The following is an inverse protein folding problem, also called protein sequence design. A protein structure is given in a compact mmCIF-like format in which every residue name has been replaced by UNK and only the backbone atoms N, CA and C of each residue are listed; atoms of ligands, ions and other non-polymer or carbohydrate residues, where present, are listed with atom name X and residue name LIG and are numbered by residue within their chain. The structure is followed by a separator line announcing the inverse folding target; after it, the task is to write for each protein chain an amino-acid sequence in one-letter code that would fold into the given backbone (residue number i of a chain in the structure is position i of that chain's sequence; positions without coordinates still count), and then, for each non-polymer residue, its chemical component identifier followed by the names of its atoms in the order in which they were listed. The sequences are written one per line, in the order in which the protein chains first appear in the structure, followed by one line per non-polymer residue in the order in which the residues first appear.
data_IF_261864704626
#
_entry.id   IF_261864704626
#
_cell.length_a   1.000
_cell.length_b   1.000
_cell.length_c   1.000
_cell.angle_alpha   90.00
_cell.angle_beta   90.00
_cell.angle_gamma   90.00
#
_symmetry.space_group_name_H-M   'P 1'
#
loop_
_entity.id
_entity.type
_entity.pdbx_description
1 polymer ?
#
# COMPACT_ATOMS: atom_id res chain seq x y z
N UNK A 1 4.75 -3.77 -46.98
CA UNK A 1 5.22 -4.59 -45.81
C UNK A 1 4.03 -4.57 -44.81
N UNK A 2 2.83 -5.83 -44.03
CA UNK A 2 2.50 -5.47 -43.05
C UNK A 2 3.44 -6.62 -42.12
N UNK A 3 3.59 -5.95 -41.26
CA UNK A 3 4.26 -6.44 -40.36
C UNK A 3 2.74 -7.32 -38.72
N UNK A 4 2.80 -8.25 -38.90
CA UNK A 4 1.78 -9.40 -38.28
C UNK A 4 2.02 -8.90 -37.09
N UNK A 5 1.22 -8.80 -35.87
CA UNK A 5 1.49 -8.84 -34.83
C UNK A 5 0.94 -10.06 -33.94
N UNK A 6 2.31 -10.70 -33.23
CA UNK A 6 1.94 -11.98 -32.69
C UNK A 6 0.41 -12.17 -31.71
N UNK A 7 -0.61 -12.52 -32.56
CA UNK A 7 -1.49 -13.49 -31.58
C UNK A 7 -0.95 -14.47 -30.67
N UNK A 8 -1.60 -14.60 -29.73
CA UNK A 8 -1.87 -15.45 -28.64
C UNK A 8 -0.55 -15.87 -27.89
N UNK A 9 -0.67 -14.15 -26.18
CA UNK A 9 -0.57 -15.34 -24.85
C UNK A 9 -1.66 -15.95 -24.86
N UNK A 10 -1.46 -17.41 -24.91
CA UNK A 10 -1.90 -18.16 -24.30
C UNK A 10 -1.91 -18.28 -22.75
N UNK A 11 -2.71 -17.59 -21.62
CA UNK A 11 -3.10 -17.60 -20.45
C UNK A 11 -3.38 -19.31 -20.19
N UNK A 12 -2.69 -19.87 -20.25
CA UNK A 12 -3.09 -20.93 -18.72
C UNK A 12 -4.01 -20.23 -17.39
N UNK A 13 -5.00 -20.57 -17.16
CA UNK A 13 -5.67 -19.74 -16.08
C UNK A 13 -4.70 -20.59 -15.03
N UNK A 14 -3.00 -20.10 -13.91
CA UNK A 14 -2.75 -20.82 -12.91
C UNK A 14 -3.51 -20.70 -12.25
N UNK A 15 -3.69 -21.79 -11.65
CA UNK A 15 -4.75 -22.30 -10.03
C UNK A 15 -4.51 -21.81 -9.32
N UNK A 16 -3.00 -20.65 -8.98
CA UNK A 16 -2.48 -20.29 -8.10
C UNK A 16 -2.96 -19.21 -7.97
N UNK A 17 -3.76 -18.62 -8.48
CA UNK A 17 -4.64 -17.00 -9.34
C UNK A 17 -5.45 -17.09 -8.53
N UNK A 18 -6.02 -18.14 -8.45
CA UNK A 18 -7.59 -17.86 -7.58
C UNK A 18 -7.61 -18.23 -6.20
N UNK A 19 -8.18 -17.12 -6.09
CA UNK A 19 -8.42 -17.38 -3.94
C UNK A 19 -9.59 -17.97 -3.91
N UNK A 20 -9.53 -18.70 -3.17
CA UNK A 20 -10.26 -19.79 -2.30
C UNK A 20 -10.14 -19.50 -0.53
N UNK A 21 -11.01 -18.67 -0.25
CA UNK A 21 -10.93 -18.26 1.26
C UNK A 21 -11.14 -19.88 2.18
N UNK A 22 -10.79 -19.48 3.07
CA UNK A 22 -10.56 -20.75 3.97
C UNK A 22 -11.87 -20.84 4.59
N UNK A 23 -12.01 -22.03 4.35
CA UNK A 23 -13.57 -22.82 4.92
C UNK A 23 -14.44 -22.09 6.60
N UNK A 24 -15.32 -21.92 6.20
CA UNK A 24 -16.11 -20.59 7.45
C UNK A 24 -15.71 -19.48 7.56
N UNK A 25 -14.66 -18.83 6.72
CA UNK A 25 -14.07 -17.58 6.79
C UNK A 25 -13.97 -16.72 5.76
N UNK A 26 -15.57 -17.38 4.98
CA UNK A 26 -15.74 -16.38 3.93
C UNK A 26 -16.56 -14.68 3.85
N UNK A 27 -17.05 -14.61 4.85
CA UNK A 27 -17.08 -13.44 5.92
C UNK A 27 -16.14 -12.27 5.50
N UNK A 28 -16.31 -11.16 4.80
CA UNK A 28 -15.83 -10.33 4.58
C UNK A 28 -14.85 -9.38 6.02
N UNK A 29 -15.87 -9.38 7.07
CA UNK A 29 -15.35 -8.88 8.19
C UNK A 29 -14.26 -9.78 9.07
N UNK A 30 -14.29 -11.37 8.83
CA UNK A 30 -13.47 -12.21 9.21
C UNK A 30 -12.41 -12.01 8.86
N UNK A 31 -12.45 -11.71 7.02
CA UNK A 31 -11.63 -12.01 6.26
C UNK A 31 -10.20 -10.74 6.81
N UNK A 32 -11.29 -9.54 6.69
CA UNK A 32 -10.11 -8.19 7.31
C UNK A 32 -9.43 -8.48 7.96
N UNK A 33 -9.70 -9.20 9.83
CA UNK A 33 -9.48 -9.20 10.94
C UNK A 33 -8.50 -10.32 11.32
N UNK A 34 -9.05 -11.19 10.64
CA UNK A 34 -8.37 -12.18 10.95
C UNK A 34 -6.94 -12.47 11.06
N UNK A 35 -6.36 -11.70 9.84
CA UNK A 35 -4.92 -11.47 9.85
C UNK A 35 -4.13 -11.48 10.95
N UNK A 36 -4.64 -10.24 11.65
CA UNK A 36 -4.18 -9.27 12.88
C UNK A 36 -4.35 -10.06 14.26
N UNK A 37 -5.11 -11.22 14.23
CA UNK A 37 -5.34 -11.75 15.37
C UNK A 37 -4.21 -13.34 15.55
N UNK A 38 -3.84 -13.66 14.14
CA UNK A 38 -2.93 -14.82 13.77
C UNK A 38 -1.82 -14.74 14.16
N UNK A 39 -1.33 -13.21 13.28
CA UNK A 39 -0.17 -12.98 13.02
C UNK A 39 0.28 -11.34 13.56
N UNK A 40 0.87 -11.52 14.71
CA UNK A 40 1.18 -11.19 16.12
C UNK A 40 2.13 -10.27 16.22
N UNK A 41 3.51 -11.12 15.91
CA UNK A 41 4.82 -10.69 15.36
C UNK A 41 5.08 -11.14 14.18
N UNK A 42 6.58 -9.77 13.65
CA UNK A 42 7.07 -10.04 13.01
C UNK A 42 7.55 -10.72 12.69
N UNK A 43 7.95 -11.27 11.55
CA UNK A 43 7.99 -12.93 11.34
C UNK A 43 9.90 -13.10 10.68
N UNK A 44 10.69 -11.60 11.31
CA UNK A 44 12.02 -11.63 10.79
C UNK A 44 12.34 -10.57 11.84
N UNK A 45 13.75 -10.41 11.83
CA UNK A 45 14.25 -9.62 12.47
C UNK A 45 14.74 -8.58 11.68
N UNK A 46 14.53 -7.15 11.80
CA UNK A 46 14.65 -5.95 10.34
C UNK A 46 16.09 -5.43 10.77
N UNK A 47 16.62 -4.70 10.27
CA UNK A 47 17.79 -4.43 10.22
C UNK A 47 16.94 -2.49 9.58
N UNK A 48 17.02 -1.52 10.59
CA UNK A 48 16.50 -0.43 10.75
C UNK A 48 17.21 0.39 9.97
N UNK A 49 16.91 1.48 9.05
CA UNK A 49 17.82 2.65 8.53
C UNK A 49 16.86 3.66 8.73
N UNK A 50 17.35 4.44 8.44
CA UNK A 50 16.79 6.19 8.61
C UNK A 50 17.12 6.49 7.36
N UNK A 51 16.43 7.03 6.38
CA UNK A 51 16.66 8.02 5.03
C UNK A 51 16.10 9.47 5.81
N UNK A 52 17.03 9.91 5.31
CA UNK A 52 16.54 11.49 5.37
C UNK A 52 16.57 12.13 3.97
N UNK A 53 15.05 12.82 4.26
CA UNK A 53 14.44 13.45 3.04
C UNK A 53 14.98 15.26 2.76
N UNK A 54 15.19 15.52 1.41
CA UNK A 54 15.54 16.70 0.89
C UNK A 54 14.94 17.60 1.78
N UNK A 55 13.80 17.83 2.35
CA UNK A 55 13.38 18.70 3.49
C UNK A 55 13.49 18.87 4.88
N UNK A 56 14.57 17.79 5.08
CA UNK A 56 15.34 17.84 6.55
C UNK A 56 14.48 17.05 7.77
N UNK A 57 13.65 16.38 6.65
CA UNK A 57 12.58 15.34 7.55
C UNK A 57 13.11 13.88 7.40
N UNK A 58 12.49 12.80 7.81
CA UNK A 58 12.89 11.55 7.47
C UNK A 58 12.04 10.18 7.38
N UNK A 59 12.30 9.61 6.88
CA UNK A 59 11.48 8.06 6.62
C UNK A 59 12.37 6.84 7.35
N UNK A 60 11.62 5.81 7.94
CA UNK A 60 12.75 4.46 8.55
C UNK A 60 12.14 3.78 7.78
N UNK A 61 13.33 2.52 7.73
CA UNK A 61 13.36 1.96 6.51
C UNK A 61 13.53 0.09 7.09
N UNK A 62 12.97 -0.56 7.19
CA UNK A 62 12.66 -1.95 8.00
C UNK A 62 13.47 -2.83 6.60
N UNK A 63 14.47 -3.19 6.88
CA UNK A 63 14.78 -4.13 5.79
C UNK A 63 15.03 -5.45 6.68
N UNK A 64 14.74 -6.69 5.87
CA UNK A 64 14.66 -8.50 5.91
C UNK A 64 16.18 -8.77 6.36
N UNK A 65 17.18 -8.22 5.92
CA UNK A 65 18.38 -8.38 5.84
C UNK A 65 19.49 -7.00 5.82
N UNK A 66 20.56 -7.02 6.27
CA UNK A 66 21.74 -5.78 5.81
C UNK A 66 21.64 -5.73 4.23
N UNK A 67 21.09 -4.43 3.76
CA UNK A 67 21.24 -4.04 2.06
C UNK A 67 22.37 -4.02 1.74
N UNK A 68 23.36 -3.46 2.79
CA UNK A 68 24.76 -3.51 1.88
C UNK A 68 25.20 -4.86 1.82
N UNK A 69 25.33 -6.10 2.52
CA UNK A 69 25.60 -7.30 1.45
C UNK A 69 25.03 -7.60 0.65
N UNK A 70 23.41 -7.73 0.67
CA UNK A 70 22.19 -7.93 -0.28
C UNK A 70 22.38 -7.11 -1.64
N UNK A 71 23.17 -6.13 -1.95
CA UNK A 71 22.77 -5.22 -3.04
C UNK A 71 22.43 -6.18 -4.30
N UNK A 72 22.90 -7.44 -4.68
CA UNK A 72 22.59 -7.73 -5.83
C UNK A 72 21.32 -8.81 -5.71
N UNK A 73 20.85 -8.87 -5.14
CA UNK A 73 19.92 -9.41 -4.21
C UNK A 73 18.36 -8.58 -5.36
N UNK A 74 17.72 -9.27 -5.95
CA UNK A 74 16.78 -8.46 -6.31
C UNK A 74 15.58 -8.09 -5.16
N UNK A 75 15.15 -6.69 -5.79
CA UNK A 75 14.40 -5.78 -4.53
C UNK A 75 13.31 -5.78 -4.22
N UNK A 76 12.79 -6.22 -2.85
CA UNK A 76 10.69 -6.10 -2.94
C UNK A 76 10.73 -4.76 -2.19
N UNK A 77 9.88 -3.64 -2.47
CA UNK A 77 9.49 -2.71 -1.38
C UNK A 77 8.36 -2.45 -0.89
N UNK A 78 7.50 -2.10 0.04
CA UNK A 78 6.13 -2.12 0.85
C UNK A 78 5.97 -1.25 0.42
N UNK A 79 4.91 -0.23 0.51
CA UNK A 79 4.25 0.81 1.08
C UNK A 79 2.89 0.53 1.66
N UNK A 80 3.00 0.61 3.36
CA UNK A 80 2.07 0.14 3.69
C UNK A 80 0.65 1.12 3.92
N UNK A 81 -0.60 0.12 4.52
CA UNK A 81 -1.92 1.13 4.46
C UNK A 81 -1.69 2.19 5.39
N UNK A 82 -2.81 3.24 5.46
CA UNK A 82 -3.44 4.12 6.66
C UNK A 82 -2.51 3.49 7.86
N UNK A 83 -2.11 4.04 8.89
CA UNK A 83 -1.30 4.34 10.09
C UNK A 83 -0.56 2.60 10.13
N UNK A 84 -0.29 2.03 9.14
CA UNK A 84 0.23 0.73 9.05
C UNK A 84 1.82 1.11 9.28
N UNK A 85 2.47 -0.29 9.48
CA UNK A 85 4.02 -0.07 9.46
C UNK A 85 4.63 -1.85 9.37
N UNK A 86 6.31 -1.61 9.69
CA UNK A 86 6.13 -3.28 9.58
C UNK A 86 5.30 -4.30 10.09
N UNK A 87 4.54 -3.63 11.86
CA UNK A 87 4.05 -4.82 12.37
C UNK A 87 2.36 -4.87 11.98
N UNK A 88 1.99 -4.54 10.38
CA UNK A 88 0.98 -5.22 9.99
C UNK A 88 1.15 -6.06 9.54
N UNK A 89 0.35 -7.11 9.67
CA UNK A 89 0.64 -8.86 9.12
C UNK A 89 0.78 -8.63 7.39
N UNK A 90 0.58 -8.17 7.12
CA UNK A 90 0.52 -8.18 5.25
C UNK A 90 1.77 -7.73 5.03
N UNK A 91 2.40 -6.75 5.56
CA UNK A 91 3.54 -6.18 5.05
C UNK A 91 5.20 -7.03 5.87
N UNK A 92 4.93 -7.70 7.07
CA UNK A 92 5.93 -8.31 7.27
C UNK A 92 5.78 -9.84 6.59
N UNK A 93 4.77 -9.98 6.34
CA UNK A 93 4.24 -11.70 5.85
C UNK A 93 4.83 -11.37 4.51
N UNK A 94 4.60 -10.50 3.23
CA UNK A 94 4.93 -10.13 2.28
C UNK A 94 6.52 -10.31 2.35
N UNK A 95 7.32 -9.46 3.05
CA UNK A 95 8.59 -9.22 3.16
C UNK A 95 9.32 -10.90 3.78
N UNK A 96 8.98 -11.57 4.23
CA UNK A 96 9.15 -12.42 4.62
C UNK A 96 9.12 -13.56 3.39
N UNK A 97 8.06 -13.79 2.29
CA UNK A 97 7.80 -14.38 1.22
C UNK A 97 8.51 -14.27 0.45
N UNK A 98 9.06 -13.02 0.24
CA UNK A 98 9.98 -12.13 -0.74
C UNK A 98 11.84 -12.91 -0.21
N UNK A 99 12.02 -12.64 1.33
CA UNK A 99 12.77 -13.35 1.86
C UNK A 99 13.28 -15.10 2.06
N UNK A 100 12.46 -15.74 1.39
CA UNK A 100 12.11 -16.72 1.32
C UNK A 100 12.61 -17.29 -0.45
N UNK A 101 12.07 -16.62 -1.27
CA UNK A 101 12.64 -16.46 -2.35
C UNK A 101 14.10 -16.11 -2.84
N UNK A 102 15.26 -15.67 -1.66
CA UNK A 102 16.25 -14.76 -1.74
C UNK A 102 16.15 -13.04 -2.48
N UNK A 103 15.20 -12.38 -2.30
CA UNK A 103 15.06 -11.55 -2.62
C UNK A 103 15.23 -10.71 -1.46
N UNK A 104 15.71 -9.14 -1.47
CA UNK A 104 16.01 -8.18 -0.24
C UNK A 104 14.92 -7.42 -0.78
N UNK A 105 14.01 -7.61 1.11
CA UNK A 105 12.46 -6.86 1.51
C UNK A 105 12.75 -5.58 1.97
N UNK A 106 12.31 -4.41 1.53
CA UNK A 106 12.53 -3.01 2.70
C UNK A 106 10.39 -3.12 3.06
N UNK A 107 10.66 -2.42 4.31
CA UNK A 107 9.19 -1.50 4.57
C UNK A 107 9.62 -0.34 4.64
N UNK A 108 9.16 0.90 3.77
CA UNK A 108 9.40 2.02 3.82
C UNK A 108 8.42 2.79 4.90
N UNK A 109 8.53 2.95 5.94
CA UNK A 109 7.37 3.69 6.96
C UNK A 109 7.31 5.58 6.68
N UNK A 110 5.82 5.56 6.19
CA UNK A 110 5.20 6.90 5.96
C UNK A 110 5.68 7.78 7.37
N UNK A 111 6.11 8.90 6.80
CA UNK A 111 6.36 10.13 7.76
C UNK A 111 5.58 10.19 9.13
N UNK A 112 5.95 9.66 10.47
CA UNK A 112 5.39 9.49 11.82
C UNK A 112 5.03 8.10 12.01
N UNK A 113 4.73 6.96 10.58
CA UNK A 113 4.05 5.69 10.99
C UNK A 113 5.55 4.62 11.50
N UNK A 114 6.64 5.17 11.62
CA UNK A 114 7.70 3.89 12.33
C UNK A 114 7.62 4.28 14.20
N UNK A 115 6.83 4.99 14.71
CA UNK A 115 6.93 5.07 16.26
C UNK A 115 7.08 6.56 16.46
N UNK A 116 8.09 6.97 15.58
CA UNK A 116 9.01 8.70 16.19
C UNK A 116 8.08 9.50 14.51
N UNK A 117 7.51 10.51 15.94
CA UNK A 117 6.96 11.68 14.79
C UNK A 117 8.17 12.21 13.91
N UNK A 118 7.22 12.51 12.73
CA UNK A 118 8.04 13.62 11.71
C UNK A 118 8.41 14.86 12.27
N UNK A 119 9.49 15.56 11.68
CA UNK A 119 9.85 17.00 12.26
C UNK A 119 9.03 18.06 11.70
N UNK A 120 9.18 18.16 10.34
CA UNK A 120 8.10 18.97 9.05
C UNK A 120 6.67 18.95 9.83
N UNK A 121 6.42 19.94 9.55
CA UNK A 121 4.74 20.34 9.27
C UNK A 121 3.77 18.83 8.46
N UNK A 122 4.56 18.90 7.44
CA UNK A 122 4.49 17.95 6.26
C UNK A 122 4.14 16.78 7.19
N UNK A 123 2.77 15.63 6.76
CA UNK A 123 2.09 14.27 7.25
C UNK A 123 2.06 13.59 5.76
N UNK A 124 2.41 12.63 5.80
CA UNK A 124 2.01 11.46 4.45
C UNK A 124 0.18 11.49 4.28
N UNK A 125 -0.34 11.58 2.99
CA UNK A 125 -1.19 11.11 3.03
C UNK A 125 -1.55 10.20 1.22
N UNK A 126 -2.87 9.92 0.60
CA UNK A 126 -3.18 9.25 -0.25
C UNK A 126 -2.69 9.19 -1.41
N UNK A 127 -2.24 11.16 -1.66
CA UNK A 127 -1.94 11.10 -2.72
C UNK A 127 0.02 11.75 -3.10
N UNK A 128 0.47 11.55 -1.43
CA UNK A 128 1.94 12.02 -1.32
C UNK A 128 3.00 10.73 -2.27
N UNK A 129 3.83 11.24 -2.88
CA UNK A 129 4.36 10.42 -4.02
C UNK A 129 5.77 11.33 -3.99
N UNK A 130 5.91 11.89 -3.76
CA UNK A 130 7.36 12.61 -3.58
C UNK A 130 8.18 11.62 -2.35
N UNK A 131 8.27 11.32 -1.35
CA UNK A 131 8.84 10.92 -0.11
C UNK A 131 9.13 9.39 -0.80
N UNK A 132 8.31 8.43 -1.36
CA UNK A 132 8.40 7.40 -2.16
C UNK A 132 9.25 7.41 -3.40
N UNK A 133 8.68 8.23 -4.37
CA UNK A 133 10.00 8.76 -5.61
C UNK A 133 11.23 8.71 -4.97
N UNK A 134 11.42 9.59 -3.57
CA UNK A 134 12.77 10.11 -3.57
C UNK A 134 13.74 8.49 -2.85
N UNK A 135 12.59 7.94 -2.14
CA UNK A 135 13.21 6.78 -1.65
C UNK A 135 13.29 5.91 -2.72
N UNK A 136 12.62 5.85 -3.97
CA UNK A 136 13.11 4.31 -5.02
C UNK A 136 13.86 5.06 -5.58
N UNK A 137 14.70 6.40 -6.02
CA UNK A 137 15.78 6.60 -6.76
C UNK A 137 16.91 6.63 -5.77
N UNK A 138 17.07 7.22 -4.34
CA UNK A 138 17.98 6.61 -3.51
C UNK A 138 18.19 5.20 -3.22
N UNK A 139 17.08 4.23 -3.67
CA UNK A 139 17.07 2.72 -3.27
C UNK A 139 17.95 2.74 -4.83
N UNK A 140 18.30 3.33 -5.89
CA UNK A 140 18.59 2.40 -6.86
C UNK A 140 20.19 3.66 -7.13
N UNK A 141 20.19 4.49 -7.01
CA UNK A 141 21.68 5.01 -6.50
C UNK A 141 22.80 4.71 -5.90
N UNK A 142 22.03 4.26 -4.55
CA UNK A 142 22.92 3.88 -2.98
C UNK A 142 23.11 1.93 -3.23
N UNK A 143 22.13 1.89 -3.73
CA UNK A 143 22.71 0.27 -3.84
C UNK A 143 22.86 0.05 -5.12
N UNK A 144 23.20 0.55 -6.16
CA UNK A 144 23.13 0.33 -7.63
C UNK A 144 21.92 -0.34 -8.39
N UNK A 145 21.90 -0.63 -9.67
CA UNK A 145 21.38 -1.81 -10.03
C UNK A 145 20.64 -2.98 -9.96
N UNK A 146 19.61 -3.35 -9.67
CA UNK A 146 18.73 -4.75 -9.53
C UNK A 146 17.10 -5.07 -9.73
N UNK A 147 16.75 -5.69 -10.00
CA UNK A 147 15.04 -5.86 -10.69
C UNK A 147 14.36 -5.38 -9.30
N UNK A 148 13.55 -4.78 -9.43
CA UNK A 148 13.70 -3.70 -8.16
C UNK A 148 11.70 -3.97 -8.96
N UNK A 149 11.08 -4.29 -7.85
CA UNK A 149 9.49 -4.16 -7.24
C UNK A 149 8.93 -3.39 -6.54
N UNK A 150 7.58 -2.76 -6.21
CA UNK A 150 7.30 -2.51 -5.16
C UNK A 150 5.54 -2.65 -5.13
N UNK A 151 4.98 -2.90 -3.86
CA UNK A 151 3.98 -3.08 -3.25
C UNK A 151 3.05 -2.49 -2.48
N UNK A 152 1.92 -1.69 -3.00
CA UNK A 152 1.43 -0.58 -2.27
C UNK A 152 0.33 -1.31 -1.77
N UNK A 153 -0.30 -1.27 0.00
CA UNK A 153 -1.08 -1.89 0.54
C UNK A 153 -2.70 -0.31 0.36
N UNK A 154 -3.87 -0.50 0.74
CA UNK A 154 -4.50 0.14 0.75
C UNK A 154 -4.07 1.48 0.21
N UNK A 155 -4.45 2.60 0.95
CA UNK A 155 -3.80 3.95 0.98
C UNK A 155 -2.44 3.40 0.09
N UNK A 156 -1.53 3.19 0.93
CA UNK A 156 -0.58 2.89 0.18
C UNK A 156 0.07 2.22 -1.51
N UNK A 157 -1.49 1.46 -1.73
CA UNK A 157 -1.83 1.33 -3.13
C UNK A 157 -2.36 2.58 -3.98
N UNK A 158 -2.87 3.14 -3.14
CA UNK A 158 -3.80 4.78 -4.34
C UNK A 158 -2.00 5.43 -4.18
N UNK A 159 -1.12 5.74 -2.86
CA UNK A 159 -0.12 6.60 -3.55
C UNK A 159 0.92 5.62 -4.49
N UNK A 160 1.13 4.70 -4.42
CA UNK A 160 1.65 3.88 -5.41
C UNK A 160 1.38 3.91 -6.97
N UNK A 161 0.03 3.79 -7.27
CA UNK A 161 -0.81 3.95 -8.41
C UNK A 161 -0.60 5.85 -9.28
N UNK A 162 -0.72 6.07 -7.88
CA UNK A 162 0.04 7.84 -8.51
C UNK A 162 0.93 8.38 -8.71
N UNK A 163 2.14 7.43 -7.94
CA UNK A 163 3.51 7.77 -8.26
C UNK A 163 3.74 6.93 -9.65
N UNK A 164 3.59 5.42 -9.92
CA UNK A 164 3.37 5.39 -11.10
C UNK A 164 2.73 6.17 -11.93
N UNK A 165 1.86 6.72 -12.26
CA UNK A 165 0.93 7.41 -13.19
C UNK A 165 1.72 8.52 -13.60
N UNK A 166 2.54 9.11 -12.35
CA UNK A 166 3.41 10.74 -12.54
C UNK A 166 4.45 10.26 -13.14
N UNK A 167 5.09 9.38 -12.43
CA UNK A 167 6.59 9.14 -12.36
C UNK A 167 6.87 8.71 -14.53
N UNK A 168 6.12 7.86 -14.93
CA UNK A 168 5.51 7.17 -15.97
C UNK A 168 7.09 5.90 -16.00
N UNK A 169 7.57 5.94 -17.33
CA UNK A 169 8.87 5.13 -17.36
C UNK A 169 10.28 5.08 -16.52
N UNK A 170 10.40 6.66 -16.06
CA UNK A 170 11.50 7.31 -15.26
C UNK A 170 11.02 6.96 -13.93
N UNK A 171 10.27 6.10 -13.31
CA UNK A 171 10.40 5.31 -11.46
C UNK A 171 10.98 3.91 -12.33
N UNK A 172 12.19 3.61 -11.06
CA UNK A 172 13.41 2.92 -11.15
C UNK A 172 12.26 1.65 -11.00
N UNK A 173 11.22 1.07 -11.24
CA UNK A 173 10.98 -0.10 -10.99
C UNK A 173 10.66 -0.82 -12.03
N UNK A 174 10.52 -2.62 -12.01
CA UNK A 174 10.34 -3.28 -12.88
C UNK A 174 8.93 -3.63 -13.25
N UNK A 175 8.01 -3.69 -11.85
CA UNK A 175 6.79 -4.06 -11.68
C UNK A 175 6.71 -3.43 -10.41
N UNK A 176 4.62 -3.59 -10.32
CA UNK A 176 4.51 -3.31 -9.18
C UNK A 176 3.19 -3.90 -9.02
N UNK A 177 3.03 -4.72 -7.32
CA UNK A 177 1.45 -5.11 -7.19
C UNK A 177 0.39 -3.74 -5.88
N UNK A 178 -0.40 -3.94 -7.00
CA UNK A 178 -1.86 -2.75 -5.87
C UNK A 178 -2.53 -3.59 -5.29
N UNK A 179 -2.67 -3.44 -3.78
CA UNK A 179 -4.07 -4.35 -2.89
C UNK A 179 -4.93 -3.84 -2.61
N UNK A 180 -6.00 -3.41 -2.48
CA UNK A 180 -7.06 -3.04 -1.46
C UNK A 180 -7.50 -1.30 -1.73
N UNK A 181 -6.74 -0.51 -3.05
CA UNK A 181 -6.77 0.55 -2.84
C UNK A 181 -7.63 1.30 -3.18
N UNK A 182 -7.78 1.78 -2.16
CA UNK A 182 -9.19 2.98 -2.57
C UNK A 182 -9.16 3.86 -3.43
N UNK A 183 -9.23 3.57 -4.93
CA UNK A 183 -9.28 4.67 -6.48
C UNK A 183 -9.85 5.62 -6.11
N UNK A 184 -10.88 5.37 -5.26
CA UNK A 184 -11.49 6.60 -5.37
C UNK A 184 -12.22 6.86 -3.69
N UNK A 185 -10.96 8.16 -3.43
CA UNK A 185 -10.81 8.42 -2.11
C UNK A 185 -12.46 8.84 -1.00
N UNK A 186 -13.25 10.04 -2.73
CA UNK A 186 -14.33 10.12 -1.62
C UNK A 186 -15.32 9.56 -1.51
N UNK A 187 -15.40 8.51 -2.62
CA UNK A 187 -16.43 7.37 -1.95
C UNK A 187 -16.36 6.36 -1.00
N UNK A 188 -15.03 5.75 -1.14
CA UNK A 188 -14.28 5.32 0.31
C UNK A 188 -14.77 5.93 1.51
N UNK A 189 -14.79 7.34 1.39
CA UNK A 189 -14.67 8.11 2.96
C UNK A 189 -16.35 8.37 2.99
N UNK A 190 -17.02 7.88 2.21
CA UNK A 190 -19.02 7.77 2.57
C UNK A 190 -19.23 6.82 2.69
N UNK A 191 -18.71 6.04 2.40
CA UNK A 191 -18.84 4.13 2.72
C UNK A 191 -18.48 3.85 4.04
N UNK A 192 -17.12 4.50 4.58
CA UNK A 192 -16.77 4.23 6.35
C UNK A 192 -18.09 4.52 6.95
N UNK A 193 -18.48 5.67 6.32
CA UNK A 193 -19.20 6.24 7.40
C UNK A 193 -20.66 5.47 7.47
N UNK A 194 -21.17 4.45 6.88
CA UNK A 194 -21.94 3.50 7.19
C UNK A 194 -21.87 2.45 7.68
N UNK A 195 -22.69 1.85 8.51
CA UNK A 195 -23.02 -0.05 8.62
C UNK A 195 -22.18 -0.02 9.34
N UNK A 196 -21.35 -1.39 9.32
CA UNK A 196 -20.42 -1.66 10.09
C UNK A 196 -19.25 -1.18 9.77
N UNK A 197 -18.85 -0.18 8.67
CA UNK A 197 -17.81 0.39 7.87
C UNK A 197 -17.35 0.90 9.24
N UNK A 198 -17.88 1.57 10.03
CA UNK A 198 -18.26 2.67 11.01
C UNK A 198 -17.24 2.84 12.31
N UNK A 199 -17.30 0.63 12.22
CA UNK A 199 -15.86 0.52 13.40
C UNK A 199 -14.89 0.54 12.87
N UNK A 200 -14.29 0.32 11.45
CA UNK A 200 -13.22 0.25 11.25
C UNK A 200 -12.68 1.46 10.82
N UNK A 201 -13.73 2.57 10.43
CA UNK A 201 -13.35 4.06 10.57
C UNK A 201 -12.72 4.86 11.67
N UNK A 202 -14.10 3.80 12.84
CA UNK A 202 -13.35 4.73 14.31
C UNK A 202 -12.01 4.15 14.73
N UNK A 203 -11.84 3.03 14.05
CA UNK A 203 -10.38 2.06 14.79
C UNK A 203 -8.82 3.29 13.76
N UNK A 204 -8.84 3.35 12.50
CA UNK A 204 -8.12 4.09 11.71
C UNK A 204 -7.95 5.06 12.28
N UNK A 205 -9.11 6.06 13.26
CA UNK A 205 -9.04 7.33 13.19
C UNK A 205 -8.58 7.44 14.54
N UNK A 206 -8.52 6.85 15.33
CA UNK A 206 -7.85 7.07 16.79
C UNK A 206 -6.91 6.27 16.39
N UNK A 207 -5.88 5.56 15.59
CA UNK A 207 -4.52 5.53 15.21
C UNK A 207 -3.96 6.66 14.84
N UNK A 208 -4.77 7.23 14.04
CA UNK A 208 -4.53 8.85 13.22
C UNK A 208 -4.06 9.83 14.83
N UNK A 209 -5.54 10.22 15.54
CA UNK A 209 -5.25 11.08 16.55
C UNK A 209 -4.52 10.94 17.32
N UNK A 210 -4.08 9.31 17.81
CA UNK A 210 -2.88 9.18 18.68
C UNK A 210 -1.65 9.33 17.57
N UNK A 211 -1.58 9.60 16.77
CA UNK A 211 -0.07 9.86 15.63
C UNK A 211 0.23 10.97 15.39
N UNK A 212 -1.01 12.15 15.23
CA UNK A 212 -1.13 13.38 15.81
C UNK A 212 -0.90 13.84 16.85
N UNK A 213 -1.26 13.46 17.92
CA UNK A 213 -1.01 13.77 19.16
C UNK A 213 0.37 13.59 19.70
N UNK A 214 0.68 12.68 19.21
CA UNK A 214 2.50 12.17 19.44
C UNK A 214 3.01 13.35 19.25
N UNK A 215 2.65 14.04 17.75
CA UNK A 215 3.58 14.94 16.70
C UNK A 215 3.58 16.41 17.56
N UNK A 216 2.15 16.91 17.83
CA UNK A 216 2.01 18.03 18.81
C UNK A 216 2.61 18.43 20.29
N UNK A 217 3.05 16.98 20.74
CA UNK A 217 3.52 16.74 21.80
C UNK A 217 4.74 16.90 22.10
N UNK A 218 5.84 16.33 20.47
CA UNK A 218 6.81 16.48 20.40
C UNK A 218 7.46 17.70 19.42
N UNK A 219 6.54 18.39 18.78
CA UNK A 219 6.41 19.59 17.95
C UNK A 219 5.44 20.33 18.47
N UNK A 220 5.38 21.10 19.19
CA UNK A 220 4.30 22.49 18.98
C UNK A 220 4.03 22.90 17.90
N UNK A 221 2.18 23.34 17.15
CA UNK A 221 2.13 24.36 16.32
C UNK A 221 2.97 23.63 15.14
N UNK A 222 3.26 22.36 14.63
CA UNK A 222 3.20 21.60 13.64
C UNK A 222 1.83 21.12 12.69
N UNK A 223 0.79 20.92 13.57
CA UNK A 223 -0.85 20.61 12.64
C UNK A 223 -1.27 21.83 12.90
N UNK A 224 -2.48 21.96 12.26
CA UNK A 224 -3.39 23.19 12.63
C UNK A 224 -4.25 23.00 13.78
N UNK A 225 -3.81 22.39 14.23
CA UNK A 225 -5.00 21.58 15.85
C UNK A 225 -4.36 21.56 16.75
N UNK A 226 -5.50 22.28 17.77
CA UNK A 226 -4.96 22.18 19.67
C UNK A 226 -5.46 19.96 19.34
N UNK A 227 -4.75 19.61 20.75
CA UNK A 227 -5.12 18.44 21.35
C UNK A 227 -6.62 18.64 21.44
N UNK A 228 -7.69 19.84 22.16
CA UNK A 228 -8.90 19.80 22.49
C UNK A 228 -9.80 19.22 21.18
N UNK A 229 -9.19 20.19 19.82
CA UNK A 229 -9.77 20.11 18.63
C UNK A 229 -9.95 18.71 18.30
N UNK A 230 -8.75 18.14 18.35
CA UNK A 230 -8.43 16.83 17.76
C UNK A 230 -9.05 15.41 18.43
N UNK A 231 -9.29 16.03 19.69
CA UNK A 231 -9.91 14.85 20.84
C UNK A 231 -11.75 14.40 19.93
N UNK A 232 -12.26 16.21 19.33
CA UNK A 232 -13.57 16.21 18.98
C UNK A 232 -13.76 15.81 17.70
N UNK A 233 -13.14 15.30 16.95
CA UNK A 233 -12.80 14.98 15.57
C UNK A 233 -13.61 13.25 15.76
N UNK A 234 -14.99 13.05 15.45
CA UNK A 234 -15.42 11.66 14.98
C UNK A 234 -15.19 10.79 13.19
N UNK A 235 -15.04 11.54 12.65
CA UNK A 235 -14.60 11.22 11.09
C UNK A 235 -13.49 11.18 10.52
N UNK A 236 -13.04 10.46 9.60
CA UNK A 236 -12.03 10.36 8.40
C UNK A 236 -12.13 11.55 8.13
N UNK A 237 -13.18 12.19 7.47
CA UNK A 237 -13.38 13.57 6.33
C UNK A 237 -13.02 14.57 7.19
N UNK A 238 -13.74 14.84 8.75
CA UNK A 238 -13.09 15.81 9.83
C UNK A 238 -11.81 16.11 9.69
N UNK A 239 -11.06 14.96 10.33
CA UNK A 239 -9.65 14.51 10.54
C UNK A 239 -8.68 15.67 8.79
N UNK A 240 -9.33 15.10 7.69
CA UNK A 240 -8.76 15.11 6.94
C UNK A 240 -9.10 16.93 6.20
N UNK A 241 -10.20 17.62 6.68
CA UNK A 241 -10.71 18.84 6.34
C UNK A 241 -9.68 19.84 7.72
N UNK A 242 -9.45 18.98 8.94
CA UNK A 242 -9.00 19.96 10.09
C UNK A 242 -7.65 20.32 9.78
N UNK A 243 -7.07 18.64 9.11
CA UNK A 243 -5.31 18.51 9.47
C UNK A 243 -4.66 18.40 8.27
N UNK A 244 -5.02 16.93 7.53
CA UNK A 244 -4.24 16.67 5.99
C UNK A 244 -4.55 17.85 4.73
N UNK A 245 -6.18 17.86 4.65
CA UNK A 245 -5.99 19.10 3.47
C UNK A 245 -5.30 20.76 4.38
N UNK A 246 -5.25 21.37 5.26
CA UNK A 246 -4.72 22.24 5.56
C UNK A 246 -3.30 22.79 5.83
N UNK A 247 -3.08 21.22 5.70
CA UNK A 247 -1.10 21.41 5.93
C UNK A 247 -0.63 21.18 4.57
N UNK A 248 -1.60 20.76 3.84
CA UNK A 248 -1.22 20.32 2.19
C UNK A 248 -1.52 21.19 0.90
N UNK A 249 -2.57 22.18 1.45
CA UNK A 249 -3.05 23.15 0.67
C UNK A 249 -3.88 22.70 -0.02
N UNK A 250 -4.63 22.22 0.22
CA UNK A 250 -6.10 21.50 -0.44
C UNK A 250 -7.33 22.71 -0.24
N UNK A 251 -8.53 22.59 -0.52
CA UNK A 251 -9.18 23.82 0.29
C UNK A 251 -10.36 23.09 1.21
N UNK A 252 -10.46 22.10 0.57
CA UNK A 252 -10.98 20.72 2.25
C UNK A 252 -10.67 19.34 1.59
N UNK A 253 -11.52 18.40 2.53
CA UNK A 253 -11.25 17.15 2.45
C UNK A 253 -11.88 16.45 0.59
N UNK A 254 -13.06 16.90 0.49
CA UNK A 254 -13.07 17.05 -0.76
C UNK A 254 -12.21 17.04 -2.11
N UNK A 255 -12.01 18.23 -2.29
CA UNK A 255 -10.57 18.70 -2.87
C UNK A 255 -9.52 18.07 -2.58
N UNK A 256 -9.19 17.37 -1.88
CA UNK A 256 -8.01 16.59 -1.35
C UNK A 256 -8.48 15.04 -1.82
N UNK A 257 -9.58 14.62 -1.77
CA UNK A 257 -9.96 13.49 -2.45
C UNK A 257 -9.84 13.30 -3.94
N UNK A 258 -10.43 14.19 -3.99
CA UNK A 258 -10.53 14.47 -5.94
C UNK A 258 -9.17 14.38 -6.79
N UNK A 259 -8.13 15.29 -6.11
CA UNK A 259 -6.88 15.38 -6.24
C UNK A 259 -5.97 14.32 -5.90
N UNK A 260 -6.42 13.78 -5.02
CA UNK A 260 -5.33 12.26 -4.94
C UNK A 260 -5.83 10.94 -4.96
N UNK A 261 -7.12 11.14 -5.71
CA UNK A 261 -7.76 9.53 -6.09
C UNK A 261 -6.61 9.43 -7.51
N UNK A 262 -6.66 7.92 -7.25
CA UNK A 262 -5.98 7.28 -8.18
C UNK A 262 -6.39 6.82 -9.65
N UNK A 263 -7.96 6.76 -9.33
CA UNK A 263 -9.03 6.03 -10.31
C UNK A 263 -8.64 6.64 -12.12
N UNK A 264 -8.67 8.00 -11.77
CA UNK A 264 -8.55 8.67 -13.17
C UNK A 264 -7.15 8.68 -13.59
N UNK A 265 -6.27 8.49 -13.08
CA UNK A 265 -4.50 8.31 -13.13
C UNK A 265 -4.51 6.96 -14.04
N UNK A 266 -4.73 5.55 -13.70
CA UNK A 266 -4.63 4.07 -13.98
C UNK A 266 -4.46 4.26 -15.33
N UNK A 267 -5.23 4.48 -16.29
CA UNK A 267 -4.71 4.74 -18.00
C UNK A 267 -3.30 5.24 -18.04
N UNK A 268 -2.86 5.90 -17.25
CA UNK A 268 -1.52 6.88 -17.57
C UNK A 268 -0.02 5.77 -16.82
N UNK A 269 -0.82 4.56 -16.46
CA UNK A 269 0.53 3.74 -15.85
C UNK A 269 0.84 3.06 -16.78
N UNK A 270 2.32 2.83 -17.25
CA UNK A 270 3.21 2.01 -18.32
C UNK A 270 4.15 1.32 -17.71
N UNK A 271 4.41 0.96 -16.65
CA UNK A 271 4.83 0.06 -15.81
C UNK A 271 4.22 -1.05 -15.87
N UNK A 272 4.74 -2.56 -16.39
CA UNK A 272 3.27 -3.34 -15.26
C UNK A 272 2.95 -4.05 -13.93
N UNK A 273 1.78 -3.80 -13.43
CA UNK A 273 0.76 -3.71 -12.73
C UNK A 273 0.04 -4.83 -12.25
N UNK A 274 0.07 -5.44 -11.10
CA UNK A 274 -1.08 -6.32 -10.70
C UNK A 274 -1.80 -5.75 -10.29
N UNK A 275 -3.00 -5.44 -10.19
CA UNK A 275 -4.51 -4.95 -9.21
C UNK A 275 -4.95 -6.02 -8.53
N UNK A 276 -4.93 -5.98 -7.42
CA UNK A 276 -6.14 -6.82 -6.96
C UNK A 276 -6.72 -6.19 -5.53
N UNK A 277 -8.31 -6.86 -6.22
CA UNK A 277 -9.55 -5.81 -5.37
C UNK A 277 -10.57 -7.12 -4.94
N UNK A 278 -11.16 -7.28 -3.64
CA UNK A 278 -12.41 -8.23 -3.25
C UNK A 278 -13.53 -7.09 -3.67
N UNK A 279 -14.45 -7.67 -4.22
CA UNK A 279 -15.83 -7.82 -4.66
C UNK A 279 -16.35 -7.15 -2.96
N UNK A 280 -16.02 -7.76 -1.88
CA UNK A 280 -16.53 -8.01 -0.59
C UNK A 280 -15.81 -6.91 0.31
N UNK A 281 -14.92 -5.96 -0.18
CA UNK A 281 -14.03 -5.43 0.42
C UNK A 281 -14.91 -4.74 1.39
N UNK A 282 -14.81 -4.34 2.86
CA UNK A 282 -15.78 -3.70 3.74
C UNK A 282 -15.08 -1.80 3.89
N UNK A 283 -14.16 -1.79 3.07
CA UNK A 283 -13.86 -0.07 2.88
C UNK A 283 -13.80 0.90 1.88
N UNK A 284 -14.95 -0.35 1.09
CA UNK A 284 -15.13 0.46 -0.69
C UNK A 284 -16.25 -0.09 -1.10
N UNK A 285 -16.78 0.89 -2.35
CA UNK A 285 -18.25 -0.02 -2.56
C UNK A 285 -17.27 0.38 -4.45
N UNK A 286 -18.17 -0.43 -4.79
CA UNK A 286 -18.33 -0.79 -6.85
C UNK A 286 -17.67 0.21 -7.27
N UNK A 287 -17.53 1.77 -6.83
CA UNK A 287 -17.38 3.00 -7.86
C UNK A 287 -15.46 2.64 -7.35
N UNK A 288 -15.24 2.18 -6.55
CA UNK A 288 -13.54 2.07 -6.48
C UNK A 288 -12.82 1.07 -7.09
N UNK A 289 -13.99 -0.16 -8.16
CA UNK A 289 -13.43 -0.88 -8.91
C UNK A 289 -13.24 -0.68 -10.12
N UNK A 290 -11.90 -0.35 -10.54
CA UNK A 290 -11.93 -0.02 -11.94
C UNK A 290 -12.48 -0.69 -12.95
N UNK A 291 -13.11 -0.64 -13.84
CA UNK A 291 -13.57 -1.38 -15.10
C UNK A 291 -12.40 -1.44 -16.20
N UNK A 292 -12.35 -2.83 -16.19
CA UNK A 292 -10.68 -3.41 -17.13
C UNK A 292 -11.00 -2.88 -18.40
N UNK A 293 -11.65 -2.15 -18.98
CA UNK A 293 -11.68 -1.60 -20.24
C UNK A 293 -10.97 -0.16 -20.49
N UNK A 294 -11.08 0.12 -19.14
CA UNK A 294 -10.31 1.72 -19.14
C UNK A 294 -8.71 1.32 -18.44
N UNK A 295 -8.17 0.30 -18.19
CA UNK A 295 -6.92 -0.19 -17.85
C UNK A 295 -5.70 -0.51 -19.01
N UNK A 296 -4.84 0.28 -19.01
CA UNK A 296 -4.11 -0.15 -20.10
C UNK A 296 -3.37 -2.20 -19.68
N UNK A 297 -2.85 -2.19 -21.13
CA UNK A 297 -2.30 -3.66 -21.79
C UNK A 297 -1.78 -4.57 -20.38
N UNK A 298 -0.54 -3.32 -20.01
CA UNK A 298 0.74 -3.70 -19.07
C UNK A 298 -0.07 -3.85 -17.85
N UNK A 299 -1.44 -3.76 -17.29
CA UNK A 299 -2.11 -3.32 -16.04
C UNK A 299 -2.98 -5.02 -15.81
N UNK A 300 -2.66 -5.75 -14.89
CA UNK A 300 -3.51 -7.02 -15.06
C UNK A 300 -4.17 -7.07 -13.19
N UNK A 301 -5.53 -6.62 -13.80
CA UNK A 301 -6.54 -6.50 -12.67
C UNK A 301 -7.24 -8.17 -12.15
N UNK A 302 -7.42 -7.96 -11.32
CA UNK A 302 -7.68 -9.03 -10.32
C UNK A 302 -8.64 -8.98 -9.27
N UNK A 303 -10.31 -9.56 -9.76
CA UNK A 303 -11.08 -8.99 -8.96
C UNK A 303 -11.36 -10.16 -8.13
N UNK A 304 -11.41 -10.94 -7.07
CA UNK A 304 -11.97 -12.34 -6.04
C UNK A 304 -13.70 -11.51 -5.79
N UNK A 305 -14.56 -12.26 -5.29
CA UNK A 305 -15.65 -12.55 -4.74
C UNK A 305 -15.39 -12.41 -3.31
N UNK A 306 -14.52 -12.90 -2.65
CA UNK A 306 -14.19 -12.97 -0.77
C UNK A 306 -12.33 -12.24 -1.21
N UNK A 307 -12.43 -11.84 0.02
CA UNK A 307 -11.07 -11.16 0.34
C UNK A 307 -10.88 -10.27 1.26
N UNK A 308 -11.93 -9.63 1.96
CA UNK A 308 -12.07 -8.64 2.84
C UNK A 308 -11.27 -7.41 2.29
N UNK A 309 -10.90 -6.46 3.37
CA UNK A 309 -9.76 -5.10 3.06
C UNK A 309 -8.59 -5.84 3.66
N UNK A 310 -7.21 -6.62 2.40
CA UNK A 310 -6.07 -6.68 2.19
C UNK A 310 -6.10 -8.05 3.21
N UNK A 311 -7.19 -8.93 3.35
CA UNK A 311 -7.26 -10.49 4.01
C UNK A 311 -6.29 -11.43 3.63
N UNK A 312 -7.76 -11.58 2.72
CA UNK A 312 -7.39 -12.99 1.82
C UNK A 312 -6.65 -14.02 2.14
N UNK A 313 -7.51 -14.51 3.33
CA UNK A 313 -7.05 -15.74 4.25
C UNK A 313 -7.49 -17.50 3.73
N UNK A 314 -7.15 -17.70 3.38
CA UNK A 314 -7.16 -19.82 2.29
C UNK A 314 -6.75 -20.18 3.11
N UNK A 315 -7.02 -21.31 2.85
CA UNK A 315 -6.01 -22.86 3.53
C UNK A 315 -7.49 -23.28 4.66
N UNK A 316 -6.54 -23.95 5.95
CA UNK A 316 -7.09 -24.63 6.85
C UNK A 316 -7.39 -23.42 8.13
N UNK A 317 -8.48 -23.83 9.16
CA UNK A 317 -8.35 -23.58 10.44
C UNK A 317 -6.30 -24.01 10.76
N UNK A 318 -5.96 -24.90 10.87
CA UNK A 318 -4.95 -25.48 11.22
C UNK A 318 -3.51 -25.47 10.64
N UNK A 319 -3.94 -24.62 9.54
CA UNK A 319 -2.97 -24.10 8.44
C UNK A 319 -3.20 -22.92 7.77
N UNK A 320 -3.73 -21.88 7.99
CA UNK A 320 -4.18 -20.44 7.41
C UNK A 320 -3.01 -20.30 6.23
N UNK A 321 -3.33 -20.28 5.41
CA UNK A 321 -2.49 -18.98 4.46
C UNK A 321 -2.92 -17.78 3.88
N UNK A 322 -1.95 -16.70 3.98
CA UNK A 322 -2.33 -16.05 3.53
C UNK A 322 -1.92 -15.69 1.95
N UNK A 323 -3.47 -15.46 1.46
CA UNK A 323 -3.13 -16.00 -0.18
C UNK A 323 -2.20 -14.73 -0.94
N UNK A 324 -2.23 -13.74 -0.56
CA UNK A 324 -0.97 -12.23 -1.14
C UNK A 324 0.35 -12.97 -1.12
N UNK A 325 1.04 -13.60 -0.23
CA UNK A 325 2.36 -13.69 0.47
C UNK A 325 2.43 -14.94 -0.57
N UNK A 326 2.02 -15.61 -1.60
CA UNK A 326 2.04 -16.39 -2.49
C UNK A 326 1.86 -15.74 -4.20
N UNK A 327 0.83 -15.46 -3.98
CA UNK A 327 -0.08 -14.51 -5.32
C UNK A 327 0.97 -13.60 -6.01
N UNK A 328 0.98 -12.99 -5.06
CA UNK A 328 2.32 -11.60 -5.29
C UNK A 328 3.71 -11.63 -5.52
N UNK A 329 4.42 -12.55 -4.85
CA UNK A 329 5.57 -12.96 -5.53
C UNK A 329 5.27 -13.54 -6.86
N UNK A 330 4.65 -14.86 -7.11
CA UNK A 330 4.46 -15.63 -8.51
C UNK A 330 4.51 -14.69 -8.90
N UNK A 331 3.63 -13.36 -9.28
CA UNK A 331 3.55 -12.78 -10.33
C UNK A 331 4.75 -11.62 -10.77
N UNK A 332 5.02 -11.49 -9.67
CA UNK A 332 6.39 -10.76 -9.43
C UNK A 332 7.79 -11.06 -9.70
N UNK A 333 7.55 -12.48 -9.67
CA UNK A 333 9.13 -13.58 -10.26
C UNK A 333 9.15 -13.25 -11.87
N UNK A 334 8.41 -13.48 -13.06
CA UNK A 334 8.64 -12.90 -14.01
C UNK A 334 9.66 -11.63 -14.32
N UNK A 335 9.70 -10.35 -13.27
CA UNK A 335 9.70 -9.48 -13.67
C UNK A 335 11.46 -9.53 -12.91
N UNK A 336 11.28 -10.12 -11.46
CA UNK A 336 12.79 -10.08 -10.48
C UNK A 336 13.30 -11.00 -10.49
N UNK A 337 12.94 -11.81 -11.31
CA UNK A 337 14.13 -13.46 -11.66
C UNK A 337 14.07 -13.71 -13.48
N UNK A 338 14.37 -12.68 -14.60
CA UNK A 338 14.42 -12.84 -15.99
C UNK A 338 14.92 -13.95 -15.79
N UNK A 339 15.07 -15.24 -16.61
CA UNK A 339 14.91 -16.45 -17.67
C UNK A 339 16.50 -16.09 -17.89
N UNK A 340 17.80 -16.51 -17.53
CA UNK A 340 18.74 -15.91 -17.99
C UNK A 340 18.96 -17.04 -19.04
#
# INVERSE_FOLDING_TARGET
MTQTIPSEFNFTPDESATFVPMRGVSNRHLQTMLPRLIRRKVLFTPVWQRLDLPDDDFVDLAWSEDPLQAQHKPRLVVFHGLEGSLHSPYAHGLIQAAKARGWLGVVMHFRGCSGEPNRQKRIYHSGETEDGTWFLRWLAETHGPAPTAAVGYSLGGNMLACLLAKEGDTVPLDAAAIVSAPFMLEHCSYHMDKGFSRVYQRYLLNLLKANAARKLKAYPDTLPVSLRQLKKVRRLREFDDLITAKIHGFADAIDYYRQCSAMPLLSKITKPVLIIHAKDDPFMDHHSIPAQAFLPANVQYQLTEHGGHVGFVGGTLRRPKMWLETRIPDWLTTYLEPIR
#
